data_IF_164869757686
#
_entry.id   IF_164869757686
#
_cell.length_a   1.000
_cell.length_b   1.000
_cell.length_c   1.000
_cell.angle_alpha   90.00
_cell.angle_beta   90.00
_cell.angle_gamma   90.00
#
_symmetry.space_group_name_H-M   'P 1'
#
loop_
_entity.id
_entity.type
_entity.pdbx_description
1 polymer ?
#
# COMPACT_ATOMS: atom_id res chain seq x y z
N UNK A 1 2.11 -2.85 -2.93
CA UNK A 1 3.13 -2.22 -1.35
C UNK A 1 2.73 -3.31 -0.34
N UNK A 2 3.90 -3.28 0.63
CA UNK A 2 4.00 -3.75 1.58
C UNK A 2 2.53 -2.89 2.82
N UNK A 3 2.41 -4.15 3.58
CA UNK A 3 1.77 -3.71 4.95
C UNK A 3 2.04 -2.52 5.96
N UNK A 4 3.37 -2.78 6.22
CA UNK A 4 4.43 -1.67 6.65
C UNK A 4 4.25 -0.19 6.85
N UNK A 5 4.47 -0.27 5.03
CA UNK A 5 3.99 0.76 4.21
C UNK A 5 2.66 1.56 4.51
N UNK A 6 1.89 0.61 4.28
CA UNK A 6 0.08 0.96 4.31
C UNK A 6 -0.11 1.50 5.89
N UNK A 7 0.27 0.95 7.04
CA UNK A 7 0.04 0.98 7.99
C UNK A 7 1.05 1.77 9.20
N UNK A 8 1.85 2.64 8.28
CA UNK A 8 2.52 3.68 8.97
C UNK A 8 1.87 4.97 8.58
N UNK A 9 1.56 5.41 7.36
CA UNK A 9 0.85 6.11 6.98
C UNK A 9 -0.44 6.13 7.04
N UNK A 10 -0.96 5.94 8.11
CA UNK A 10 -2.72 5.79 8.13
C UNK A 10 -2.93 7.61 8.45
N UNK A 11 -2.47 8.31 8.67
CA UNK A 11 -2.67 10.13 8.41
C UNK A 11 -2.75 10.69 7.02
N UNK A 12 -2.38 9.34 5.87
CA UNK A 12 -2.59 9.75 4.76
C UNK A 12 -3.65 8.68 3.88
N UNK A 13 -4.66 8.00 4.97
CA UNK A 13 -5.53 7.29 4.02
C UNK A 13 -6.75 8.00 4.04
N UNK A 14 -7.11 8.11 2.69
CA UNK A 14 -8.62 8.39 2.14
C UNK A 14 -9.53 7.40 2.04
N UNK A 15 -11.11 7.64 2.00
CA UNK A 15 -11.95 6.94 1.65
C UNK A 15 -12.38 7.32 0.04
N UNK A 16 -12.26 6.51 -0.47
CA UNK A 16 -12.19 6.36 -2.42
C UNK A 16 -13.89 5.98 -2.35
N UNK A 17 -14.02 7.27 -3.21
CA UNK A 17 -15.38 6.66 -3.49
C UNK A 17 -15.78 5.92 -4.99
N UNK A 18 -14.89 5.61 -5.69
CA UNK A 18 -14.48 4.43 -6.57
C UNK A 18 -13.62 3.17 -6.69
N UNK A 19 -13.51 2.19 -5.32
CA UNK A 19 -12.51 1.66 -5.35
C UNK A 19 -12.15 0.58 -6.55
N UNK A 20 -10.35 0.64 -6.76
CA UNK A 20 -10.16 -0.27 -8.31
C UNK A 20 -10.55 -1.10 -8.04
N UNK A 21 -11.00 -2.19 -8.17
CA UNK A 21 -11.18 -3.97 -8.23
C UNK A 21 -10.62 -5.00 -9.26
N UNK A 22 -9.12 -4.54 -9.32
CA UNK A 22 -8.61 -4.71 -10.66
C UNK A 22 -7.67 -5.93 -10.25
N UNK A 23 -7.87 -7.21 -11.35
CA UNK A 23 -7.32 -8.33 -11.03
C UNK A 23 -5.61 -7.82 -11.02
N UNK A 24 -4.79 -7.99 -10.31
CA UNK A 24 -3.60 -7.52 -10.21
C UNK A 24 -2.49 -9.25 -10.28
N UNK A 25 -1.73 -9.43 -11.41
CA UNK A 25 -1.35 -10.79 -11.71
C UNK A 25 0.11 -10.54 -11.22
N UNK A 26 0.59 -9.22 -10.78
CA UNK A 26 2.00 -8.98 -10.38
C UNK A 26 2.52 -8.94 -9.06
N UNK A 27 1.46 -9.03 -7.98
CA UNK A 27 1.47 -9.16 -6.67
C UNK A 27 2.10 -10.10 -5.99
N UNK A 28 2.86 -9.80 -4.92
CA UNK A 28 3.67 -11.36 -4.00
C UNK A 28 2.60 -11.41 -3.16
N UNK A 29 2.65 -13.16 -2.60
CA UNK A 29 1.57 -13.02 -2.05
C UNK A 29 0.92 -11.88 -0.65
N UNK A 30 2.43 -11.68 -0.22
CA UNK A 30 1.99 -10.44 0.75
C UNK A 30 1.54 -9.64 0.10
N UNK A 31 1.47 -8.83 -0.55
CA UNK A 31 0.82 -7.93 -1.47
C UNK A 31 -0.45 -8.11 -1.89
N UNK A 32 -0.86 -9.32 -2.05
CA UNK A 32 -2.45 -9.61 -2.49
C UNK A 32 -2.85 -10.10 -1.47
N UNK A 33 -2.43 -10.74 -0.52
CA UNK A 33 -3.52 -10.69 0.90
C UNK A 33 -3.93 -9.12 1.64
N UNK A 34 -2.69 -8.51 1.40
CA UNK A 34 -3.21 -7.04 1.66
C UNK A 34 -4.23 -6.50 0.94
N UNK A 35 -4.25 -7.04 -0.48
CA UNK A 35 -5.00 -5.99 -1.38
C UNK A 35 -6.19 -6.72 -1.48
N UNK A 36 -6.55 -8.20 -0.57
CA UNK A 36 -7.99 -8.50 -0.58
C UNK A 36 -8.37 -8.39 0.79
N UNK A 37 -7.40 -7.57 1.78
CA UNK A 37 -8.16 -6.91 2.89
C UNK A 37 -8.62 -5.53 2.76
N UNK A 38 -7.78 -4.77 1.65
CA UNK A 38 -8.71 -3.64 1.18
C UNK A 38 -9.61 -3.54 0.46
N UNK A 39 -9.81 -4.83 -0.89
CA UNK A 39 -11.48 -4.56 -1.25
C UNK A 39 -12.73 -5.33 -0.72
N UNK A 40 -12.01 -5.82 0.55
CA UNK A 40 -12.45 -6.32 1.60
C UNK A 40 -13.23 -5.57 2.58
N UNK A 41 -13.00 -4.49 2.63
CA UNK A 41 -12.90 -3.02 3.67
C UNK A 41 -12.62 -3.57 5.04
N UNK A 42 -11.78 -4.46 5.26
CA UNK A 42 -11.31 -4.83 6.83
C UNK A 42 -10.61 -4.11 7.17
N UNK A 43 -9.90 -3.19 6.63
CA UNK A 43 -8.72 -2.04 6.99
C UNK A 43 -9.52 -0.65 7.36
N UNK A 44 -11.20 -0.91 7.01
CA UNK A 44 -11.65 0.16 7.12
C UNK A 44 -12.28 0.71 5.57
N UNK A 45 -13.70 1.22 5.78
CA UNK A 45 -14.27 1.66 4.67
C UNK A 45 -13.36 2.16 3.30
N UNK A 46 -13.55 1.54 1.80
CA UNK A 46 -12.98 2.06 1.02
C UNK A 46 -11.54 2.95 1.18
N UNK A 47 -11.10 2.41 2.25
CA UNK A 47 -9.04 2.85 2.36
C UNK A 47 -8.51 2.26 0.95
N UNK A 48 -7.97 4.09 0.72
CA UNK A 48 -6.78 3.76 0.05
C UNK A 48 -5.68 5.17 0.25
N UNK A 49 -4.51 4.56 -0.17
CA UNK A 49 -3.37 5.35 0.80
C UNK A 49 -3.04 6.28 -0.54
N UNK A 50 -2.68 7.30 -0.49
CA UNK A 50 -2.27 8.64 -1.39
C UNK A 50 -0.54 8.26 -1.03
N UNK A 51 -0.25 7.68 -2.15
CA UNK A 51 1.31 7.46 -1.87
C UNK A 51 2.08 9.05 -2.27
N UNK A 52 1.63 9.83 -3.31
CA UNK A 52 2.37 10.91 -3.44
C UNK A 52 2.61 11.81 -1.94
N UNK A 53 1.61 11.60 -0.95
CA UNK A 53 1.79 12.28 -0.02
C UNK A 53 2.85 11.98 1.17
N UNK A 54 2.98 10.51 1.28
CA UNK A 54 4.12 10.32 2.07
C UNK A 54 5.33 10.76 1.73
N UNK A 55 6.02 11.25 2.90
CA UNK A 55 7.37 12.03 2.90
C UNK A 55 8.44 11.26 2.69
N UNK A 56 9.12 12.53 1.54
CA UNK A 56 10.10 11.67 0.76
C UNK A 56 11.24 11.00 1.25
N UNK A 57 11.54 11.77 2.18
CA UNK A 57 13.03 10.98 3.22
C UNK A 57 12.45 9.17 3.64
N UNK A 58 11.34 9.35 3.71
CA UNK A 58 10.39 8.06 3.96
C UNK A 58 10.76 6.96 3.01
N UNK A 59 10.48 7.73 2.04
CA UNK A 59 10.33 7.16 0.98
C UNK A 59 12.06 6.43 0.00
N UNK A 60 12.86 7.14 0.12
CA UNK A 60 14.01 6.86 -0.04
C UNK A 60 14.80 5.95 1.09
N UNK A 61 14.65 6.14 2.01
CA UNK A 61 15.02 5.01 3.00
C UNK A 61 14.54 3.65 2.93
N UNK A 62 12.78 3.63 2.49
CA UNK A 62 12.35 1.97 2.30
C UNK A 62 12.55 1.88 0.73
N UNK A 63 13.06 2.83 -0.22
CA UNK A 63 13.24 2.20 -1.51
C UNK A 63 15.17 1.42 -1.71
N UNK A 64 16.12 1.83 -1.00
CA UNK A 64 16.91 1.37 -0.43
C UNK A 64 17.13 0.19 -0.13
N UNK A 65 16.19 -0.10 0.80
CA UNK A 65 16.30 -1.56 1.18
C UNK A 65 15.51 -2.53 -0.04
N UNK A 66 14.74 -1.73 -0.70
CA UNK A 66 14.11 -2.82 -1.82
C UNK A 66 15.00 -3.09 -3.00
N UNK A 67 15.73 -2.17 -2.86
CA UNK A 67 16.69 -2.40 -4.25
C UNK A 67 17.91 -3.05 -3.60
N UNK A 68 18.56 -2.88 -2.43
CA UNK A 68 19.87 -3.79 -1.56
C UNK A 68 18.70 -4.97 -1.19
N UNK A 69 17.96 -5.15 -1.60
CA UNK A 69 16.93 -7.07 -1.60
C UNK A 69 16.84 -7.57 -2.82
N UNK A 70 17.20 -6.91 -3.92
CA UNK A 70 16.84 -6.98 -5.36
C UNK A 70 18.06 -7.55 -6.36
N UNK A 71 19.02 -8.17 -5.54
CA UNK A 71 20.27 -8.34 -6.45
C UNK A 71 20.62 -9.96 -5.94
#
# INVERSE_FOLDING_TARGET
>A
MDRETLLAHRDRWVTEDRPATSVLTRLTPDEQDLYSELVEDALGERVRLEQERIDWQWTIHRLSGVISAGI
#
